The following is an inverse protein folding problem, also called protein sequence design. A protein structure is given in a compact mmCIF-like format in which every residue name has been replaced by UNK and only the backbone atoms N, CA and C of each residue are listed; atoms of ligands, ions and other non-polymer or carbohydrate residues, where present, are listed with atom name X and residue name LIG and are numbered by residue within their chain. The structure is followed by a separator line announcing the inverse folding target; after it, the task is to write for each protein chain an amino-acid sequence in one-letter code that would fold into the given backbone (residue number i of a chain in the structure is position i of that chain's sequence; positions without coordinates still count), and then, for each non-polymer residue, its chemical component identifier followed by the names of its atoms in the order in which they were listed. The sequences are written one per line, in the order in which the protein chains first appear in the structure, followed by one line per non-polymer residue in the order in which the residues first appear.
data_IF_276742431192
#
_entry.id   IF_276742431192
#
_cell.length_a   1.000
_cell.length_b   1.000
_cell.length_c   1.000
_cell.angle_alpha   90.00
_cell.angle_beta   90.00
_cell.angle_gamma   90.00
#
_symmetry.space_group_name_H-M   'P 1'
#
loop_
_entity.id
_entity.type
_entity.pdbx_description
1 polymer ?
#
# COMPACT_ATOMS: atom_id res chain seq x y z
N UNK A 1 14.35 -29.31 1.65
CA UNK A 1 14.08 -27.76 2.07
C UNK A 1 12.83 -27.51 1.10
N UNK A 2 12.48 -28.11 -0.24
CA UNK A 2 11.33 -27.83 -0.67
C UNK A 2 9.95 -28.68 -0.37
N UNK A 3 9.98 -29.60 0.57
CA UNK A 3 9.42 -29.79 1.19
C UNK A 3 8.51 -28.75 2.75
N UNK A 4 9.53 -28.09 3.53
CA UNK A 4 9.14 -27.21 4.15
C UNK A 4 8.79 -26.28 3.65
N UNK A 5 9.42 -24.91 2.07
CA UNK A 5 8.89 -23.97 1.43
C UNK A 5 7.30 -24.82 1.27
N UNK A 6 7.32 -25.92 0.17
CA UNK A 6 5.67 -26.10 0.44
C UNK A 6 4.53 -26.41 1.51
N UNK A 7 5.15 -26.74 2.47
CA UNK A 7 4.50 -26.96 3.83
C UNK A 7 4.06 -25.16 4.09
N UNK A 8 5.04 -24.20 4.14
CA UNK A 8 5.06 -22.46 4.74
C UNK A 8 3.87 -21.97 4.19
N UNK A 9 4.20 -22.23 3.00
CA UNK A 9 3.15 -21.14 1.51
C UNK A 9 1.75 -22.26 2.28
N UNK A 10 1.22 -23.26 1.99
CA UNK A 10 0.28 -23.70 2.38
C UNK A 10 -0.38 -23.19 3.00
N UNK A 11 0.51 -23.17 4.48
CA UNK A 11 0.13 -22.55 5.93
C UNK A 11 -0.38 -20.81 5.61
N UNK A 12 0.26 -20.03 4.60
CA UNK A 12 0.33 -18.48 4.63
C UNK A 12 0.15 -17.96 3.64
N UNK A 13 -0.92 -18.69 2.66
CA UNK A 13 -0.57 -18.53 1.17
C UNK A 13 -2.22 -17.38 1.00
N UNK A 14 -2.78 -17.61 1.92
CA UNK A 14 -4.42 -17.02 2.37
C UNK A 14 -4.60 -15.66 2.40
N UNK A 15 -3.12 -14.84 3.09
CA UNK A 15 -2.73 -13.34 2.99
C UNK A 15 -1.92 -12.97 1.92
N UNK A 16 -1.99 -14.08 1.32
CA UNK A 16 -1.17 -13.05 0.15
C UNK A 16 -2.24 -12.67 -1.22
N UNK A 17 -1.61 -11.60 -2.04
CA UNK A 17 -2.16 -11.13 -3.30
C UNK A 17 -2.36 -11.70 -3.90
N UNK A 18 -2.86 -12.13 -4.96
CA UNK A 18 -3.81 -13.16 -6.38
C UNK A 18 -2.49 -13.29 -7.09
N UNK A 19 -1.55 -12.17 -7.28
CA UNK A 19 -0.20 -12.30 -8.28
C UNK A 19 0.06 -13.07 -7.38
N UNK A 20 0.91 -12.35 -6.45
CA UNK A 20 1.75 -13.24 -5.60
C UNK A 20 1.94 -14.96 -5.46
N UNK A 21 0.41 -15.40 -5.03
CA UNK A 21 0.10 -16.06 -5.19
C UNK A 21 0.68 -17.14 -6.85
N UNK A 22 -0.12 -16.65 -7.64
CA UNK A 22 0.07 -17.19 -8.91
C UNK A 22 1.20 -17.69 -9.39
N UNK A 23 2.22 -16.45 -9.26
CA UNK A 23 3.91 -16.56 -9.27
C UNK A 23 4.43 -18.39 -8.23
N UNK A 24 4.35 -17.81 -7.30
CA UNK A 24 4.83 -18.75 -6.23
C UNK A 24 4.14 -19.95 -6.82
N UNK A 25 2.94 -20.46 -6.62
CA UNK A 25 2.30 -21.56 -7.25
C UNK A 25 2.96 -21.95 -8.58
N UNK A 26 2.95 -20.83 -9.57
CA UNK A 26 3.55 -22.14 -10.84
C UNK A 26 5.12 -22.09 -10.94
N UNK A 27 5.94 -21.46 -9.45
CA UNK A 27 7.36 -22.23 -9.39
C UNK A 27 7.22 -22.95 -8.53
N UNK A 28 6.31 -23.55 -7.78
CA UNK A 28 6.61 -24.73 -6.91
C UNK A 28 5.43 -25.90 -7.77
N UNK A 29 5.09 -25.53 -8.84
CA UNK A 29 4.28 -26.67 -10.18
C UNK A 29 4.97 -27.75 -10.19
N UNK A 30 6.69 -27.39 -10.29
CA UNK A 30 7.52 -28.32 -10.71
C UNK A 30 8.75 -28.34 -9.71
N UNK A 31 9.65 -29.14 -9.48
CA UNK A 31 10.33 -29.55 -8.81
C UNK A 31 11.42 -28.57 -8.50
N UNK A 32 11.73 -28.09 -7.41
CA UNK A 32 12.86 -26.80 -7.65
C UNK A 32 14.29 -26.75 -7.96
N UNK A 33 14.69 -26.54 -8.53
CA UNK A 33 16.27 -26.67 -8.82
C UNK A 33 16.83 -26.25 -8.19
N UNK A 34 18.46 -26.67 -8.08
CA UNK A 34 19.51 -25.89 -7.52
C UNK A 34 19.97 -24.86 -7.98
N UNK A 35 19.89 -23.54 -7.65
CA UNK A 35 20.86 -22.27 -7.87
C UNK A 35 22.16 -21.75 -7.49
N UNK A 36 22.92 -21.34 -8.33
CA UNK A 36 23.98 -20.10 -8.38
C UNK A 36 23.86 -19.50 -7.43
N UNK A 37 24.66 -19.23 -6.24
CA UNK A 37 24.58 -18.62 -5.34
C UNK A 37 26.10 -16.99 -5.76
N UNK A 38 26.81 -17.54 -6.50
CA UNK A 38 28.03 -16.98 -6.78
C UNK A 38 28.10 -16.17 -8.15
N UNK A 39 28.57 -15.10 -8.59
CA UNK A 39 29.64 -14.90 -9.58
C UNK A 39 30.73 -14.03 -9.62
N UNK A 40 31.53 -14.33 -10.97
CA UNK A 40 32.35 -13.63 -11.39
C UNK A 40 32.23 -12.30 -11.14
N UNK A 41 32.50 -11.85 -10.26
CA UNK A 41 32.15 -10.16 -10.45
C UNK A 41 33.12 -9.78 -9.14
N UNK A 42 33.59 -8.33 -9.71
CA UNK A 42 34.13 -7.24 -7.97
C UNK A 42 33.47 -6.72 -7.58
N UNK A 43 32.39 -6.30 -7.69
CA UNK A 43 31.47 -5.19 -7.23
C UNK A 43 30.68 -6.12 -6.64
N UNK A 44 30.24 -7.06 -4.84
CA UNK A 44 29.23 -7.61 -4.46
C UNK A 44 30.17 -7.94 -2.92
N UNK A 45 28.97 -8.75 -2.35
CA UNK A 45 29.70 -9.54 -0.84
C UNK A 45 30.57 -10.01 -1.42
N UNK A 46 31.88 -10.60 -0.53
CA UNK A 46 32.45 -11.23 -0.67
C UNK A 46 32.27 -12.50 -0.23
N UNK A 47 32.67 -14.08 -1.22
CA UNK A 47 32.10 -15.36 -0.32
C UNK A 47 33.11 -15.70 1.00
N UNK A 48 32.61 -15.98 2.44
CA UNK A 48 34.08 -16.30 2.64
C UNK A 48 34.20 -18.10 3.04
N UNK A 49 34.80 -18.45 1.65
CA UNK A 49 35.17 -19.78 1.53
C UNK A 49 35.99 -20.00 1.10
N UNK A 50 37.32 -21.11 1.02
CA UNK A 50 38.63 -21.15 0.54
C UNK A 50 37.96 -21.22 -1.09
N UNK A 51 39.23 -20.63 -2.03
CA UNK A 51 38.76 -20.83 -3.33
C UNK A 51 38.01 -19.87 -4.30
N UNK A 52 37.21 -19.41 -3.31
CA UNK A 52 36.40 -18.23 -3.98
C UNK A 52 36.54 -16.68 -3.42
N UNK A 53 37.98 -16.29 -3.71
CA UNK A 53 38.79 -15.38 -3.20
C UNK A 53 38.27 -14.12 -4.14
N UNK A 54 38.46 -14.52 -5.61
CA UNK A 54 37.84 -13.58 -6.50
C UNK A 54 36.05 -13.52 -7.06
N UNK A 55 35.40 -13.92 -6.16
CA UNK A 55 33.65 -14.15 -6.60
C UNK A 55 33.20 -13.37 -5.71
N UNK A 56 32.14 -13.11 -5.86
CA UNK A 56 31.18 -12.30 -4.84
C UNK A 56 29.50 -13.17 -5.04
N UNK A 57 28.96 -13.09 -3.83
CA UNK A 57 27.56 -13.76 -4.34
C UNK A 57 26.45 -13.16 -4.77
N UNK A 58 25.78 -13.88 -5.25
CA UNK A 58 24.68 -13.03 -6.41
C UNK A 58 23.95 -12.55 -6.06
N UNK A 59 23.87 -11.47 -6.54
CA UNK A 59 22.66 -10.17 -5.75
C UNK A 59 21.03 -10.74 -5.70
N UNK A 60 20.35 -11.68 -5.79
CA UNK A 60 19.36 -12.64 -5.57
C UNK A 60 19.26 -13.18 -4.70
N UNK A 61 20.63 -13.51 -4.08
CA UNK A 61 20.29 -14.26 -3.25
C UNK A 61 20.86 -13.66 -1.41
N UNK A 62 21.91 -12.18 -1.48
CA UNK A 62 21.94 -11.27 -0.51
C UNK A 62 21.06 -10.09 -0.78
N UNK A 63 20.45 -9.75 -1.62
CA UNK A 63 19.81 -8.36 -1.52
C UNK A 63 18.23 -8.50 -0.69
N UNK A 64 17.43 -9.81 -0.86
CA UNK A 64 16.53 -9.82 0.41
C UNK A 64 17.17 -9.60 1.97
N UNK A 65 18.63 -10.12 1.88
CA UNK A 65 19.28 -9.64 3.48
C UNK A 65 19.82 -8.35 3.81
N UNK A 66 19.10 -7.36 2.60
CA UNK A 66 19.29 -5.97 2.86
C UNK A 66 18.45 -5.76 3.71
N UNK A 67 17.13 -6.14 4.06
CA UNK A 67 16.24 -5.90 5.29
C UNK A 67 16.64 -6.09 6.38
N UNK A 68 17.30 -7.50 6.74
CA UNK A 68 18.00 -7.34 7.98
C UNK A 68 19.07 -6.10 8.37
N UNK A 69 19.99 -5.98 7.37
CA UNK A 69 21.46 -5.08 7.85
C UNK A 69 20.90 -3.65 7.66
N UNK A 70 19.96 -3.41 7.00
CA UNK A 70 19.21 -2.21 7.13
C UNK A 70 18.62 -1.81 8.49
N UNK A 71 18.04 -2.45 8.75
CA UNK A 71 17.30 -2.69 10.17
C UNK A 71 18.35 -2.78 11.48
N UNK A 72 19.65 -3.62 11.10
CA UNK A 72 20.47 -3.43 12.07
C UNK A 72 21.09 -2.07 12.07
N UNK A 73 21.00 -1.30 11.09
CA UNK A 73 22.01 0.05 10.89
C UNK A 73 20.87 0.84 11.80
N UNK A 74 20.02 0.70 12.02
CA UNK A 74 18.80 1.49 12.75
C UNK A 74 18.97 1.33 14.02
N UNK A 75 19.22 -0.02 14.35
CA UNK A 75 18.84 -0.43 15.40
C UNK A 75 19.80 -1.89 15.85
N UNK A 76 20.54 -1.63 17.51
CA UNK A 76 21.28 -2.68 17.70
C UNK A 76 20.04 -3.28 17.95
N UNK A 77 18.94 -3.74 18.51
CA UNK A 77 17.81 -4.67 18.79
C UNK A 77 16.94 -5.14 17.87
N UNK A 78 17.85 -5.16 16.80
CA UNK A 78 17.06 -5.08 15.17
C UNK A 78 16.51 -6.85 15.26
N UNK A 79 17.22 -7.94 15.99
CA UNK A 79 16.88 -8.98 16.27
C UNK A 79 15.21 -9.11 16.60
N UNK A 80 14.96 -8.03 17.31
CA UNK A 80 13.68 -7.97 17.66
C UNK A 80 12.10 -7.95 16.68
N UNK A 81 12.77 -7.87 15.68
CA UNK A 81 11.97 -7.46 14.45
C UNK A 81 12.02 -8.82 13.71
N UNK A 82 13.34 -9.21 13.75
CA UNK A 82 13.16 -10.60 12.33
C UNK A 82 13.16 -11.76 13.22
N UNK A 83 13.63 -12.27 14.21
CA UNK A 83 13.66 -13.43 15.14
C UNK A 83 11.63 -13.80 16.06
N UNK A 84 11.09 -14.97 16.02
CA UNK A 84 10.07 -15.30 17.32
C UNK A 84 10.12 -15.03 17.90
N UNK A 85 9.73 -14.42 19.64
CA UNK A 85 9.58 -14.90 20.44
C UNK A 85 8.91 -14.71 21.15
N UNK A 86 8.54 -15.23 22.61
CA UNK A 86 7.38 -15.37 23.00
C UNK A 86 6.64 -13.96 23.55
N UNK A 87 7.45 -12.88 23.99
CA UNK A 87 7.25 -11.79 24.48
C UNK A 87 6.61 -10.33 23.49
N UNK A 88 6.73 -10.82 22.37
CA UNK A 88 6.33 -10.30 20.88
C UNK A 88 5.75 -11.19 19.80
N UNK A 89 5.08 -10.86 18.87
CA UNK A 89 4.58 -11.14 17.94
C UNK A 89 4.64 -10.57 16.07
N UNK A 90 5.34 -10.82 15.51
CA UNK A 90 6.23 -9.94 14.35
C UNK A 90 5.28 -10.96 13.28
N UNK A 91 4.70 -9.50 12.43
CA UNK A 91 3.85 -9.68 10.89
C UNK A 91 4.42 -8.91 10.32
N UNK A 92 5.73 -9.98 9.15
CA UNK A 92 6.27 -9.07 7.94
C UNK A 92 5.19 -9.01 6.66
N UNK A 93 4.88 -8.15 6.21
CA UNK A 93 4.49 -7.21 5.47
C UNK A 93 5.42 -6.92 3.99
N UNK A 94 5.47 -7.77 3.08
CA UNK A 94 6.24 -7.08 2.36
C UNK A 94 5.49 -6.61 0.74
N UNK A 95 5.71 -5.68 -0.04
CA UNK A 95 5.14 -4.95 -1.17
C UNK A 95 6.07 -4.87 -1.72
N UNK A 96 5.99 -5.28 -3.52
CA UNK A 96 6.89 -5.70 -4.37
C UNK A 96 5.92 -5.71 -5.34
N UNK A 97 6.55 -5.66 -6.67
CA UNK A 97 5.82 -5.86 -8.23
C UNK A 97 6.01 -7.41 -8.12
N UNK A 98 5.23 -8.12 -8.99
CA UNK A 98 5.43 -9.34 -9.00
C UNK A 98 6.20 -10.32 -9.51
N UNK A 99 7.30 -9.49 -10.47
CA UNK A 99 8.52 -10.10 -10.65
C UNK A 99 9.67 -10.54 -9.38
N UNK A 100 9.52 -9.72 -8.49
CA UNK A 100 10.20 -9.92 -7.05
C UNK A 100 9.88 -11.33 -6.46
N UNK A 101 8.66 -11.82 -6.49
CA UNK A 101 7.78 -12.54 -6.15
C UNK A 101 8.83 -14.24 -5.72
N UNK A 102 9.36 -14.63 -6.67
CA UNK A 102 10.02 -15.46 -6.84
C UNK A 102 11.32 -15.72 -5.62
N UNK A 103 11.48 -14.66 -5.41
CA UNK A 103 12.84 -14.28 -4.29
C UNK A 103 12.33 -14.28 -3.09
N UNK A 104 11.09 -13.67 -3.10
CA UNK A 104 10.56 -13.58 -1.79
C UNK A 104 9.56 -14.38 -0.75
N UNK A 105 9.03 -15.59 -1.96
CA UNK A 105 7.83 -16.20 -2.16
C UNK A 105 8.73 -17.98 -1.71
N UNK A 106 10.09 -17.76 -2.35
CA UNK A 106 10.93 -18.97 -2.41
C UNK A 106 12.45 -18.88 -2.38
N UNK A 107 12.82 -18.28 -2.85
CA UNK A 107 14.55 -17.97 -2.19
C UNK A 107 14.95 -18.03 -1.01
N UNK A 108 14.27 -16.50 -0.68
CA UNK A 108 14.39 -15.91 0.67
C UNK A 108 13.91 -16.64 1.80
N UNK A 109 13.10 -17.08 1.84
CA UNK A 109 12.03 -18.35 2.78
C UNK A 109 12.96 -19.53 2.86
N UNK A 110 13.60 -20.26 1.56
CA UNK A 110 14.61 -21.45 1.45
C UNK A 110 15.67 -20.85 2.29
N UNK A 111 16.37 -19.64 2.00
CA UNK A 111 17.93 -19.26 3.03
C UNK A 111 17.18 -19.58 4.89
N UNK A 112 16.86 -18.72 4.67
CA UNK A 112 15.67 -18.47 6.14
C UNK A 112 15.36 -19.92 7.03
N UNK A 113 14.95 -20.64 5.85
CA UNK A 113 14.36 -21.78 6.93
C UNK A 113 15.90 -22.79 7.06
N UNK A 114 16.19 -23.20 6.02
CA UNK A 114 17.75 -23.39 5.93
C UNK A 114 19.00 -22.67 6.90
N UNK A 115 19.14 -21.35 7.23
CA UNK A 115 19.82 -21.28 8.32
C UNK A 115 19.22 -22.01 9.88
N UNK A 116 18.07 -21.91 9.87
CA UNK A 116 17.20 -22.62 11.06
C UNK A 116 17.48 -21.92 12.42
N UNK A 117 17.60 -20.52 12.75
CA UNK A 117 17.76 -19.67 13.78
C UNK A 117 16.70 -18.70 14.44
N UNK A 118 15.50 -19.16 14.34
CA UNK A 118 14.27 -18.80 14.50
C UNK A 118 13.96 -17.49 13.85
N UNK A 119 14.52 -17.04 12.89
CA UNK A 119 13.64 -15.57 11.97
C UNK A 119 12.15 -15.88 11.38
N UNK A 120 11.80 -14.86 11.74
CA UNK A 120 10.51 -14.86 11.20
C UNK A 120 10.50 -14.86 9.21
N UNK A 121 9.64 -15.47 8.90
CA UNK A 121 9.36 -15.49 7.72
C UNK A 121 8.10 -14.92 7.52
N UNK A 122 8.16 -14.20 5.93
CA UNK A 122 7.33 -13.29 5.90
C UNK A 122 5.62 -13.85 5.75
N UNK A 123 4.78 -13.17 6.39
CA UNK A 123 3.07 -13.47 6.45
C UNK A 123 2.56 -13.30 5.20
N UNK A 124 2.72 -11.76 4.95
CA UNK A 124 1.92 -11.31 3.58
C UNK A 124 2.83 -10.88 2.42
N UNK A 125 2.31 -11.18 1.16
CA UNK A 125 3.17 -10.72 0.15
C UNK A 125 2.03 -9.81 -0.66
N UNK A 126 2.29 -8.81 -0.84
CA UNK A 126 1.71 -7.75 -1.65
C UNK A 126 2.45 -7.79 -3.12
N UNK A 127 2.05 -8.50 -3.89
CA UNK A 127 2.78 -7.99 -5.32
C UNK A 127 1.55 -7.50 -5.85
N UNK A 128 2.02 -6.32 -7.01
CA UNK A 128 1.03 -5.31 -8.25
C UNK A 128 1.58 -6.31 -9.21
N UNK A 129 0.41 -6.18 -10.19
CA UNK A 129 0.65 -5.95 -11.98
C UNK A 129 1.48 -4.70 -12.11
N UNK A 130 1.55 -4.76 -13.59
CA UNK A 130 2.77 -3.93 -14.13
C UNK A 130 1.64 -2.16 -14.20
N UNK A 131 2.49 -0.76 -13.90
CA UNK A 131 1.93 0.27 -14.38
C UNK A 131 2.52 0.82 -15.38
N UNK A 132 1.91 0.86 -16.78
CA UNK A 132 2.18 1.38 -17.74
C UNK A 132 2.04 2.77 -17.87
N UNK A 133 2.16 3.50 -18.87
CA UNK A 133 1.97 4.64 -19.24
C UNK A 133 1.64 4.91 -20.91
N UNK A 134 0.34 6.00 -20.32
CA UNK A 134 -0.65 5.91 -21.87
C UNK A 134 -0.79 4.51 -22.64
N UNK A 135 -0.46 4.51 -24.19
CA UNK A 135 -0.35 3.10 -24.64
C UNK A 135 0.80 2.09 -24.36
N UNK A 136 1.92 2.38 -23.68
CA UNK A 136 3.29 2.00 -23.84
C UNK A 136 3.74 1.80 -22.10
N UNK A 137 5.06 1.59 -22.03
CA UNK A 137 6.05 1.15 -20.85
C UNK A 137 6.55 2.36 -21.01
N UNK A 138 6.92 3.07 -19.30
CA UNK A 138 8.18 3.58 -18.83
C UNK A 138 9.56 3.60 -19.74
N UNK A 139 10.04 4.03 -20.25
CA UNK A 139 11.48 4.11 -21.13
C UNK A 139 12.46 5.24 -20.89
N UNK A 140 13.49 5.36 -20.02
CA UNK A 140 14.34 6.24 -19.81
C UNK A 140 15.17 6.72 -21.05
N UNK A 141 15.77 5.53 -21.88
CA UNK A 141 16.59 6.09 -22.90
C UNK A 141 15.84 6.67 -24.24
N UNK A 142 14.29 6.52 -24.11
CA UNK A 142 13.21 6.94 -25.06
C UNK A 142 12.83 8.72 -24.26
N UNK A 143 12.83 8.82 -23.15
CA UNK A 143 12.34 9.63 -22.74
C UNK A 143 10.73 9.84 -22.54
N UNK A 144 10.73 8.14 -22.51
CA UNK A 144 9.17 8.37 -22.24
C UNK A 144 8.46 7.96 -20.77
N UNK A 145 7.85 8.25 -20.27
CA UNK A 145 7.09 8.72 -18.55
C UNK A 145 7.54 9.54 -18.41
N UNK A 146 6.64 9.61 -16.94
CA UNK A 146 7.48 10.77 -16.41
C UNK A 146 8.59 9.69 -14.98
N UNK A 147 9.13 10.22 -14.11
CA UNK A 147 10.27 9.74 -13.68
C UNK A 147 10.23 10.25 -12.15
N UNK A 148 10.52 9.77 -11.23
CA UNK A 148 9.98 10.75 -9.49
C UNK A 148 11.22 12.01 -9.61
N UNK A 149 12.37 11.81 -10.66
CA UNK A 149 12.85 13.33 -10.41
C UNK A 149 11.83 14.20 -11.22
N UNK A 150 11.15 13.60 -11.89
CA UNK A 150 10.80 14.59 -12.88
C UNK A 150 9.28 15.09 -12.42
N UNK A 151 8.73 14.26 -11.60
CA UNK A 151 7.16 14.81 -11.08
C UNK A 151 7.36 15.81 -10.17
N UNK A 152 7.90 16.39 -9.68
CA UNK A 152 8.75 17.69 -8.35
C UNK A 152 8.52 18.58 -9.56
N UNK A 153 9.19 18.56 -10.85
CA UNK A 153 9.28 19.79 -12.14
C UNK A 153 7.61 20.24 -12.58
N UNK A 154 6.59 18.73 -12.38
CA UNK A 154 5.37 19.24 -13.32
C UNK A 154 4.47 20.25 -12.59
N UNK A 155 5.18 21.03 -11.26
CA UNK A 155 3.85 21.64 -10.50
C UNK A 155 2.81 21.30 -10.32
N UNK A 156 2.29 19.67 -10.49
CA UNK A 156 1.59 19.25 -9.71
C UNK A 156 1.61 18.54 -8.45
N UNK A 157 1.11 18.88 -6.99
CA UNK A 157 1.36 18.69 -5.83
C UNK A 157 1.55 17.12 -5.47
N UNK A 158 2.80 16.79 -4.82
CA UNK A 158 2.48 15.18 -4.56
C UNK A 158 1.13 14.53 -3.92
N UNK A 159 0.54 14.99 -3.47
CA UNK A 159 -0.73 14.50 -3.19
C UNK A 159 -2.02 13.95 -4.13
N UNK A 160 -1.59 14.85 -5.22
CA UNK A 160 -2.66 14.78 -6.43
C UNK A 160 -1.95 13.33 -6.79
N UNK A 161 -0.83 13.37 -7.22
CA UNK A 161 -0.09 12.13 -7.70
C UNK A 161 -0.30 10.71 -6.82
N UNK A 162 -0.21 10.98 -5.29
CA UNK A 162 -0.74 10.06 -4.29
C UNK A 162 -2.23 9.51 -4.79
N UNK A 163 -3.26 10.11 -4.93
CA UNK A 163 -4.32 10.63 -4.67
C UNK A 163 -4.71 9.31 -6.86
N UNK A 164 -3.99 9.86 -7.57
CA UNK A 164 -4.79 9.34 -8.50
C UNK A 164 -3.69 7.59 -9.13
N UNK A 165 -2.40 7.47 -8.32
CA UNK A 165 -1.67 6.78 -8.48
C UNK A 165 -2.51 5.46 -7.21
N UNK A 166 -2.88 5.47 -6.65
CA UNK A 166 -3.68 4.77 -5.66
C UNK A 166 -4.96 4.13 -6.27
N UNK A 167 -5.36 5.45 -6.72
CA UNK A 167 -6.67 5.26 -7.60
C UNK A 167 -6.96 3.91 -8.56
N UNK A 168 -5.58 4.02 -9.64
CA UNK A 168 -5.34 3.16 -10.67
C UNK A 168 -4.59 2.55 -10.15
N UNK A 169 -4.22 1.61 -8.63
CA UNK A 169 -3.63 0.40 -8.50
C UNK A 169 -3.77 -0.36 -8.78
N UNK A 170 -2.53 -1.05 -9.75
CA UNK A 170 -2.52 -2.35 -10.24
C UNK A 170 -2.64 -3.77 -9.71
N UNK A 171 -3.81 -3.73 -9.27
CA UNK A 171 -3.88 -5.23 -8.25
C UNK A 171 -4.38 -6.38 -8.49
N UNK A 172 -4.90 -6.58 -9.62
CA UNK A 172 -5.58 -7.79 -10.36
C UNK A 172 -4.98 -7.64 -11.84
N UNK A 173 -4.57 -6.51 -12.15
CA UNK A 173 -4.61 -6.53 -13.80
C UNK A 173 -3.38 -5.48 -13.96
N UNK A 174 -2.78 -5.55 -14.70
CA UNK A 174 -1.79 -4.00 -15.64
C UNK A 174 -3.24 -2.98 -15.49
N UNK A 175 -2.66 -1.72 -14.94
CA UNK A 175 -3.13 -0.66 -15.71
C UNK A 175 -2.45 0.56 -15.93
N UNK A 176 -2.62 1.42 -16.87
CA UNK A 176 -2.12 2.70 -17.54
C UNK A 176 -2.03 4.14 -16.73
N UNK A 177 -1.31 4.67 -16.40
CA UNK A 177 -1.04 6.01 -16.24
C UNK A 177 -1.54 6.87 -17.51
N UNK A 178 -2.86 7.89 -17.54
CA UNK A 178 -2.92 8.71 -18.08
C UNK A 178 -3.13 9.97 -18.00
N UNK A 179 -2.76 10.93 -18.87
CA UNK A 179 -2.68 12.68 -18.65
C UNK A 179 -4.17 12.84 -18.03
N UNK A 180 -5.08 12.52 -19.33
CA UNK A 180 -6.21 13.15 -19.75
C UNK A 180 -6.76 12.27 -18.56
N UNK A 181 -6.84 11.09 -17.75
CA UNK A 181 -7.41 10.64 -16.55
C UNK A 181 -7.17 11.36 -15.22
N UNK A 182 -5.88 11.71 -15.30
CA UNK A 182 -5.25 12.55 -13.98
C UNK A 182 -6.08 13.71 -13.72
N UNK A 183 -6.10 14.14 -15.30
CA UNK A 183 -7.31 15.66 -15.13
C UNK A 183 -8.31 15.35 -15.06
N UNK A 184 -8.93 14.35 -15.85
CA UNK A 184 -10.52 14.21 -14.96
C UNK A 184 -10.85 13.99 -13.87
N UNK A 185 -9.92 13.10 -13.17
CA UNK A 185 -10.19 12.60 -11.72
C UNK A 185 -9.92 13.69 -10.81
N UNK A 186 -8.67 14.50 -11.13
CA UNK A 186 -8.96 15.36 -10.22
C UNK A 186 -9.86 16.41 -10.15
N UNK A 187 -10.25 17.16 -11.17
CA UNK A 187 -11.28 17.70 -11.54
C UNK A 187 -12.82 16.92 -10.91
N UNK A 188 -13.13 15.89 -10.97
CA UNK A 188 -14.05 15.32 -11.21
C UNK A 188 -14.00 15.19 -9.23
N UNK A 189 -13.20 14.44 -8.85
CA UNK A 189 -13.71 13.50 -7.67
C UNK A 189 -12.36 14.44 -6.51
N UNK A 190 -11.01 14.99 -6.60
CA UNK A 190 -10.64 15.86 -5.59
C UNK A 190 -11.24 17.48 -5.41
N UNK A 191 -11.69 17.61 -7.26
CA UNK A 191 -12.01 19.24 -6.93
C UNK A 191 -13.44 19.73 -6.65
N UNK A 192 -14.43 18.91 -7.74
CA UNK A 192 -15.92 19.08 -7.57
C UNK A 192 -16.85 18.13 -6.46
N UNK A 193 -15.73 17.21 -5.79
CA UNK A 193 -16.15 16.08 -4.70
C UNK A 193 -15.53 16.88 -3.13
N UNK A 194 -14.78 16.46 -3.18
CA UNK A 194 -14.12 16.22 -1.63
C UNK A 194 -13.49 17.79 -1.34
N UNK A 195 -13.01 18.74 -2.66
CA UNK A 195 -13.17 19.87 -2.28
C UNK A 195 -13.84 20.99 -2.23
N UNK A 196 -14.77 20.63 -3.05
CA UNK A 196 -16.45 21.36 -3.11
C UNK A 196 -17.05 21.10 -1.63
N UNK A 197 -16.91 19.80 -1.32
CA UNK A 197 -17.75 19.00 -0.09
C UNK A 197 -16.73 20.17 1.66
N UNK A 198 -15.57 19.87 1.64
CA UNK A 198 -14.69 20.58 2.35
C UNK A 198 -14.67 22.50 2.21
N UNK A 199 -14.43 22.82 1.24
CA UNK A 199 -14.77 23.96 0.95
C UNK A 199 -16.36 25.03 1.39
N UNK A 200 -17.46 24.25 0.89
CA UNK A 200 -18.77 24.35 1.21
C UNK A 200 -19.09 24.59 2.73
N UNK A 201 -18.53 23.64 3.43
CA UNK A 201 -18.90 23.44 4.98
C UNK A 201 -18.09 24.43 5.85
N UNK A 202 -16.83 24.46 5.56
CA UNK A 202 -15.50 25.25 5.91
C UNK A 202 -16.03 26.80 5.68
N UNK A 203 -16.64 27.41 4.72
CA UNK A 203 -16.93 28.54 4.33
C UNK A 203 -18.61 29.07 5.04
N UNK A 204 -18.91 28.20 4.94
CA UNK A 204 -20.85 28.03 5.85
C UNK A 204 -20.14 27.92 7.18
N UNK A 205 -18.93 27.73 8.17
CA UNK A 205 -18.90 27.89 9.26
C UNK A 205 -18.71 29.24 9.61
N UNK A 206 -17.15 29.59 8.66
CA UNK A 206 -16.55 30.91 8.63
C UNK A 206 -17.86 31.91 8.30
N UNK A 207 -18.30 32.36 7.91
CA UNK A 207 -19.39 33.01 7.37
C UNK A 207 -20.71 32.88 8.58
N UNK A 208 -21.28 31.82 8.82
CA UNK A 208 -22.19 31.44 9.63
C UNK A 208 -22.17 31.71 11.49
N UNK A 209 -21.08 30.99 11.69
CA UNK A 209 -20.62 30.44 12.79
C UNK A 209 -19.85 31.35 13.15
N UNK A 210 -18.79 32.53 12.71
CA UNK A 210 -17.48 33.61 12.61
C UNK A 210 -16.44 32.44 12.83
N UNK A 211 -16.53 31.15 12.08
CA UNK A 211 -15.40 30.05 12.32
C UNK A 211 -15.17 29.01 13.74
N UNK A 212 -16.15 29.36 14.42
CA UNK A 212 -16.08 28.54 16.03
C UNK A 212 -17.71 27.71 15.54
N UNK A 213 -17.40 26.77 15.96
CA UNK A 213 -17.78 25.43 15.68
C UNK A 213 -18.92 25.31 16.86
N UNK A 214 -20.30 25.23 16.65
CA UNK A 214 -21.98 25.92 17.51
C UNK A 214 -22.22 24.72 17.89
N UNK A 215 -22.65 24.32 19.53
CA UNK A 215 -23.10 23.48 19.86
C UNK A 215 -24.15 22.95 19.09
N UNK A 216 -23.92 21.55 19.36
CA UNK A 216 -24.81 20.63 18.32
C UNK A 216 -25.75 19.71 19.67
N UNK A 217 -27.05 20.06 19.32
CA UNK A 217 -27.93 19.00 19.74
C UNK A 217 -28.14 17.63 18.56
N UNK A 218 -27.60 16.46 19.21
CA UNK A 218 -27.93 15.27 18.17
C UNK A 218 -28.96 15.06 17.76
N UNK A 219 -29.72 14.52 16.63
CA UNK A 219 -30.76 14.04 16.20
C UNK A 219 -30.53 12.61 15.89
N UNK A 220 -31.78 11.67 16.16
CA UNK A 220 -30.96 10.55 15.35
C UNK A 220 -30.60 9.97 14.18
N UNK A 221 -31.42 10.69 13.16
CA UNK A 221 -30.48 11.24 11.73
C UNK A 221 -28.98 11.63 12.21
N UNK A 222 -28.45 12.54 13.17
CA UNK A 222 -27.56 12.65 13.18
C UNK A 222 -26.54 11.11 13.58
N UNK A 223 -27.06 10.70 14.42
CA UNK A 223 -26.50 9.48 15.10
C UNK A 223 -26.68 8.34 13.71
N UNK A 224 -27.29 7.88 13.12
CA UNK A 224 -27.13 7.08 11.41
C UNK A 224 -25.84 7.97 10.85
N UNK A 225 -25.79 8.87 10.65
CA UNK A 225 -25.05 9.21 9.85
C UNK A 225 -23.83 9.17 10.26
N UNK A 226 -23.44 9.26 11.46
CA UNK A 226 -21.97 9.19 12.30
C UNK A 226 -21.75 7.79 12.61
N UNK A 227 -23.17 6.59 12.15
CA UNK A 227 -23.28 5.24 12.56
C UNK A 227 -22.06 4.51 10.91
N UNK A 228 -22.78 5.60 10.00
CA UNK A 228 -22.75 5.15 8.34
C UNK A 228 -21.18 5.39 8.41
N UNK A 229 -20.76 7.28 8.37
CA UNK A 229 -19.70 7.34 8.62
C UNK A 229 -18.47 6.35 9.06
N UNK A 230 -18.99 6.11 10.76
CA UNK A 230 -17.73 5.18 11.28
C UNK A 230 -17.81 3.97 10.63
N UNK A 231 -18.65 3.37 10.31
CA UNK A 231 -19.29 1.96 9.60
C UNK A 231 -18.54 2.05 8.09
N UNK A 232 -18.46 3.01 7.07
CA UNK A 232 -17.58 2.98 6.16
C UNK A 232 -16.09 3.98 6.21
N UNK A 233 -15.62 4.42 7.71
CA UNK A 233 -14.97 4.92 7.73
C UNK A 233 -13.88 3.46 8.71
N UNK A 234 -13.89 2.61 9.47
CA UNK A 234 -13.77 1.50 9.74
C UNK A 234 -13.48 0.59 9.09
N UNK A 235 -14.60 0.30 8.01
CA UNK A 235 -14.66 -0.62 6.96
C UNK A 235 -13.57 -0.35 5.65
N UNK A 236 -13.28 1.34 5.63
CA UNK A 236 -12.02 1.59 4.72
C UNK A 236 -11.28 1.45 5.40
N UNK A 237 -10.16 1.82 6.76
CA UNK A 237 -9.18 0.89 7.50
C UNK A 237 -9.21 -0.14 7.68
N UNK A 238 -9.73 -1.11 7.70
CA UNK A 238 -9.90 -2.79 8.15
C UNK A 238 -9.49 -2.84 7.03
N UNK A 239 -10.06 -2.22 5.55
CA UNK A 239 -10.06 -1.98 4.34
C UNK A 239 -8.75 -1.50 3.48
N UNK A 240 -7.99 -0.15 4.26
CA UNK A 240 -6.75 -0.44 4.17
C UNK A 240 -5.90 -1.17 4.71
N UNK A 241 -5.98 -1.51 5.72
CA UNK A 241 -5.33 -2.60 6.61
C UNK A 241 -5.58 -4.31 6.06
N UNK A 242 -6.91 -4.32 5.12
CA UNK A 242 -7.00 -5.30 3.78
C UNK A 242 -7.18 -4.88 2.36
N UNK A 243 -6.44 -3.72 2.34
CA UNK A 243 -5.57 -3.52 1.04
C UNK A 243 -4.05 -4.33 0.69
N UNK A 244 -3.92 -4.12 1.90
CA UNK A 244 -2.46 -5.36 1.90
C UNK A 244 -3.56 -6.42 2.11
N UNK A 245 -4.48 -7.04 2.94
CA UNK A 245 -5.00 -8.02 2.42
C UNK A 245 -5.54 -8.71 1.59
N UNK A 246 -6.14 -8.36 1.18
CA UNK A 246 -7.46 -8.45 -0.33
C UNK A 246 -7.48 -7.22 -1.47
N UNK A 247 -6.81 -7.80 -2.68
CA UNK A 247 -6.96 -7.02 -3.66
C UNK A 247 -8.47 -6.64 -4.76
N UNK A 248 -8.96 -6.06 -4.16
CA UNK A 248 -10.45 -5.93 -4.62
C UNK A 248 -11.18 -4.07 -3.75
N UNK A 249 -10.84 -3.22 -3.79
CA UNK A 249 -11.47 -1.86 -4.29
C UNK A 249 -10.06 -0.67 -3.76
N UNK A 250 -9.78 0.15 -4.86
CA UNK A 250 -9.47 1.07 -5.05
C UNK A 250 -10.34 1.80 -4.11
N UNK A 251 -9.27 2.71 -2.92
CA UNK A 251 -10.40 3.45 -2.08
C UNK A 251 -11.32 4.41 -2.92
N UNK A 252 -12.47 4.20 -2.78
CA UNK A 252 -13.26 4.61 -3.49
C UNK A 252 -13.51 5.99 -2.06
N UNK A 253 -13.08 7.18 -2.62
CA UNK A 253 -13.78 8.47 -2.39
C UNK A 253 -15.18 8.49 -2.41
N UNK A 254 -15.99 6.92 -2.07
CA UNK A 254 -17.30 7.25 -1.53
C UNK A 254 -17.94 7.06 -0.12
N UNK A 255 -16.97 7.74 0.23
CA UNK A 255 -17.12 8.55 1.82
C UNK A 255 -17.85 9.75 1.60
N UNK A 256 -16.58 10.49 1.06
CA UNK A 256 -17.49 11.70 0.84
C UNK A 256 -18.64 11.87 -0.49
N UNK A 257 -18.61 10.65 -1.33
CA UNK A 257 -19.80 10.36 -2.33
C UNK A 257 -21.15 10.16 -1.69
N UNK A 258 -21.22 9.23 -0.29
CA UNK A 258 -22.48 8.83 0.26
C UNK A 258 -22.69 10.24 1.40
N UNK A 259 -21.85 10.88 1.81
CA UNK A 259 -21.60 12.06 2.45
C UNK A 259 -22.59 13.38 1.79
N UNK A 260 -22.05 13.53 0.26
CA UNK A 260 -22.37 14.69 -0.32
C UNK A 260 -23.79 14.39 -1.51
N UNK A 261 -23.94 13.10 -1.52
CA UNK A 261 -25.48 12.94 -2.20
C UNK A 261 -26.78 12.59 -1.69
N UNK A 262 -26.67 12.23 0.05
CA UNK A 262 -28.28 12.03 0.27
C UNK A 262 -28.37 13.21 0.31
N UNK A 263 -29.94 13.34 0.49
CA UNK A 263 -31.06 14.26 0.37
C UNK A 263 -31.05 14.81 2.11
N UNK A 264 -30.78 15.63 2.36
CA UNK A 264 -31.04 16.78 3.68
C UNK A 264 -32.46 16.61 3.68
N UNK A 265 -33.19 15.90 4.51
CA UNK A 265 -34.43 15.77 5.16
C UNK A 265 -34.81 17.34 5.54
N UNK A 266 -36.10 18.27 5.14
CA UNK A 266 -35.97 19.33 5.19
C UNK A 266 -36.97 19.51 6.80
N UNK A 267 -35.97 19.53 7.33
CA UNK A 267 -36.38 19.90 9.21
C UNK A 267 -34.65 21.21 9.00
N UNK A 268 -35.35 22.01 9.31
CA UNK A 268 -34.59 23.37 10.08
C UNK A 268 -33.03 23.20 9.14
N UNK A 269 -33.13 24.87 8.55
CA UNK A 269 -31.57 25.41 7.78
C UNK A 269 -30.22 25.05 8.61
N UNK A 270 -30.55 24.96 9.86
CA UNK A 270 -29.50 25.42 10.74
C UNK A 270 -28.74 24.09 11.21
N UNK A 271 -29.65 23.38 11.48
CA UNK A 271 -30.05 21.57 12.03
C UNK A 271 -28.94 21.02 10.88
N UNK A 272 -29.30 20.92 9.74
CA UNK A 272 -29.36 20.32 8.35
C UNK A 272 -28.21 20.53 8.13
N UNK A 273 -27.23 21.97 8.52
CA UNK A 273 -26.29 22.27 8.21
C UNK A 273 -25.21 22.47 9.00
N UNK A 274 -25.49 22.23 10.45
CA UNK A 274 -24.55 22.09 11.57
C UNK A 274 -23.61 20.47 11.08
N UNK A 275 -24.59 19.30 10.88
CA UNK A 275 -24.00 18.29 10.09
C UNK A 275 -23.04 17.94 9.19
N UNK A 276 -22.89 19.36 7.92
CA UNK A 276 -21.83 19.21 7.57
C UNK A 276 -20.78 19.50 8.04
N UNK A 277 -20.26 19.99 8.95
CA UNK A 277 -19.12 20.36 9.50
C UNK A 277 -18.35 19.47 10.63
N UNK A 278 -18.99 18.51 11.08
CA UNK A 278 -18.84 17.18 11.82
C UNK A 278 -18.00 16.19 10.80
N UNK A 279 -18.43 16.29 9.54
CA UNK A 279 -18.39 15.50 8.34
C UNK A 279 -17.08 15.88 7.71
N UNK A 280 -16.37 17.19 7.75
CA UNK A 280 -15.58 17.93 7.01
C UNK A 280 -14.31 17.40 7.91
N UNK A 281 -14.46 17.37 9.56
CA UNK A 281 -13.28 17.34 10.37
C UNK A 281 -12.96 15.24 10.17
N UNK A 282 -14.04 14.78 10.12
CA UNK A 282 -13.78 13.21 9.91
C UNK A 282 -13.31 12.87 8.53
N UNK A 283 -13.36 14.03 7.45
CA UNK A 283 -13.30 13.44 5.91
C UNK A 283 -11.21 14.35 6.46
N UNK A 284 -10.97 14.87 6.94
CA UNK A 284 -9.42 15.18 7.08
C UNK A 284 -8.78 14.30 7.73
N UNK A 285 -8.94 13.77 8.84
CA UNK A 285 -8.24 12.87 9.74
C UNK A 285 -8.21 11.44 8.56
N UNK A 286 -9.36 11.38 7.53
CA UNK A 286 -9.45 10.43 6.63
C UNK A 286 -7.72 10.17 5.94
N UNK A 287 -7.75 11.59 5.09
CA UNK A 287 -6.85 11.99 4.37
C UNK A 287 -5.31 11.99 5.04
N UNK A 288 -5.43 11.94 6.22
CA UNK A 288 -3.78 11.83 6.64
C UNK A 288 -4.07 10.01 6.90
N UNK A 289 -3.45 9.21 6.79
CA UNK A 289 -2.96 8.11 7.40
C UNK A 289 -2.29 8.22 8.25
N UNK A 290 -2.02 8.50 9.44
CA UNK A 290 -1.09 8.42 10.76
C UNK A 290 -0.73 9.64 11.35
N UNK A 291 -1.63 10.62 11.48
CA UNK A 291 -1.49 11.37 12.78
C UNK A 291 -2.69 10.87 13.63
#
# INVERSE_FOLDING_TARGET
MEPSIRTWFNNTEGGWSPPARAVTRSWLRDSLRARALTRDLKWGVPVPVPGYTNKVFYVWFDAPLGYLSITQCFTKNYEKWWKKDKDYDIKLYQFMAKDNVPFHGIMFPATIIGVNEGYALVDHIFATEYLNYEEGKFSKSRGVGVFGTDAQDTGIPADVWRFYLASIRPETSDSSFSWTELGTRNNSELLNNLGNFCHRSLSFCANTFKGVLPDMKLTEADYEVVALVNREVIGNYAFFFSLIYSSKRCLKLSLVWVISKRPIGRSGVRASRQRLLTRVLFAGQLCCPGN
#
